data_IF_485421951489
#
_entry.id   IF_485421951489
#
_cell.length_a   1.000
_cell.length_b   1.000
_cell.length_c   1.000
_cell.angle_alpha   90.00
_cell.angle_beta   90.00
_cell.angle_gamma   90.00
#
_symmetry.space_group_name_H-M   'P 1'
#
loop_
_entity.id
_entity.type
_entity.pdbx_description
1 polymer ?
#
# COMPACT_ATOMS: atom_id res chain seq x y z
N UNK A 1 -1.29 39.25 -10.03
CA UNK A 1 -0.94 38.10 -9.92
C UNK A 1 -1.01 36.99 -10.76
N UNK A 2 -0.13 36.93 -11.45
CA UNK A 2 -0.50 36.23 -12.95
C UNK A 2 -1.23 34.56 -11.90
N UNK A 3 -1.94 34.45 -12.27
CA UNK A 3 -2.64 33.13 -12.59
C UNK A 3 -1.64 31.85 -13.52
N UNK A 4 -1.01 30.96 -12.52
CA UNK A 4 0.13 30.33 -12.56
C UNK A 4 -1.34 29.12 -13.31
N UNK A 5 -1.05 28.56 -14.35
CA UNK A 5 -2.15 27.45 -14.81
C UNK A 5 -1.69 26.43 -14.09
N UNK A 6 -2.82 25.95 -13.10
CA UNK A 6 -2.27 24.67 -12.07
C UNK A 6 -1.68 23.65 -12.85
N UNK A 7 -1.87 23.25 -14.18
CA UNK A 7 -1.32 22.33 -14.66
C UNK A 7 0.06 21.71 -15.15
N UNK A 8 0.69 23.49 -14.54
CA UNK A 8 1.95 23.18 -15.05
C UNK A 8 3.05 23.51 -13.54
N UNK A 9 2.50 22.91 -12.77
CA UNK A 9 3.32 22.97 -11.31
C UNK A 9 4.77 21.86 -11.62
N UNK A 10 5.75 21.77 -11.21
CA UNK A 10 6.54 20.76 -10.67
C UNK A 10 6.79 20.23 -9.31
N UNK A 11 6.00 19.25 -9.06
CA UNK A 11 6.09 19.11 -7.82
C UNK A 11 6.90 18.02 -6.93
N UNK A 12 7.70 18.44 -5.96
CA UNK A 12 8.72 17.42 -5.18
C UNK A 12 7.57 16.64 -4.08
N UNK A 13 7.69 15.12 -4.92
CA UNK A 13 7.08 14.23 -4.06
C UNK A 13 7.83 13.58 -3.46
N UNK A 14 7.39 13.27 -1.95
CA UNK A 14 8.19 13.22 -0.70
C UNK A 14 7.47 12.26 -0.18
N UNK A 15 8.42 10.60 -0.75
CA UNK A 15 7.38 9.54 0.08
C UNK A 15 8.16 8.90 1.34
N UNK A 16 7.80 9.38 2.53
CA UNK A 16 8.22 8.65 3.49
C UNK A 16 7.45 7.11 3.74
N UNK A 17 8.34 6.19 3.62
CA UNK A 17 8.44 5.06 4.15
C UNK A 17 8.53 5.20 5.39
N UNK A 18 8.40 3.34 6.06
CA UNK A 18 8.60 2.89 7.08
C UNK A 18 10.21 2.77 7.14
N UNK A 19 11.03 2.42 5.73
CA UNK A 19 12.49 1.97 5.98
C UNK A 19 13.40 2.68 4.99
N UNK A 20 12.43 3.63 4.09
CA UNK A 20 13.28 4.65 3.33
C UNK A 20 12.26 5.74 3.21
N UNK A 21 13.10 6.71 2.81
CA UNK A 21 12.37 8.00 2.16
C UNK A 21 12.89 8.29 0.78
N UNK A 22 11.84 8.15 -0.19
CA UNK A 22 11.90 8.27 -1.93
C UNK A 22 11.61 9.67 -1.99
N UNK A 23 12.61 10.16 -2.96
CA UNK A 23 12.08 11.44 -3.22
C UNK A 23 11.86 11.54 -4.67
N UNK A 24 10.97 12.59 -5.43
CA UNK A 24 10.74 12.50 -7.02
C UNK A 24 10.48 14.07 -7.48
N UNK A 25 11.08 14.52 -8.12
CA UNK A 25 10.50 15.59 -8.60
C UNK A 25 9.73 15.13 -10.16
N UNK A 26 8.30 15.76 -10.10
CA UNK A 26 7.20 15.29 -11.07
C UNK A 26 6.76 16.34 -11.66
N UNK A 27 7.18 16.75 -13.31
CA UNK A 27 7.05 17.48 -14.13
C UNK A 27 5.77 17.87 -14.44
N UNK A 28 5.05 18.71 -15.50
CA UNK A 28 4.19 18.76 -16.03
C UNK A 28 4.09 17.37 -17.16
N UNK A 29 4.59 16.90 -17.59
CA UNK A 29 4.18 16.13 -18.57
C UNK A 29 4.26 14.58 -17.51
N UNK A 30 4.40 14.65 -16.19
CA UNK A 30 4.41 13.33 -15.75
C UNK A 30 5.58 12.19 -15.74
N UNK A 31 7.07 12.99 -16.28
CA UNK A 31 8.00 12.59 -16.10
C UNK A 31 8.76 12.97 -14.82
N UNK A 32 9.57 11.60 -14.14
CA UNK A 32 9.73 11.54 -12.46
C UNK A 32 11.21 11.82 -12.27
N UNK A 33 12.11 12.62 -11.93
CA UNK A 33 13.22 12.60 -11.94
C UNK A 33 13.67 12.31 -10.00
N UNK A 34 14.12 11.19 -10.27
CA UNK A 34 14.67 10.92 -8.49
C UNK A 34 15.51 12.46 -8.01
N UNK A 35 15.04 12.06 -7.09
CA UNK A 35 16.37 13.12 -6.20
C UNK A 35 16.66 12.63 -5.07
N UNK A 36 18.12 12.42 -4.69
CA UNK A 36 19.15 11.82 -3.71
C UNK A 36 18.52 12.66 -2.23
N UNK A 37 18.23 13.84 -2.25
CA UNK A 37 17.87 14.36 -0.48
C UNK A 37 16.98 15.83 -1.39
N UNK A 38 16.83 16.56 0.25
CA UNK A 38 16.03 17.75 -0.26
C UNK A 38 17.04 18.49 -0.68
N UNK A 39 18.11 18.62 -0.36
CA UNK A 39 19.13 20.10 -0.23
C UNK A 39 19.60 19.65 -1.68
N UNK A 40 19.40 18.39 -2.43
CA UNK A 40 20.05 18.21 -3.88
C UNK A 40 18.17 18.37 -4.65
N UNK A 41 17.46 18.64 -4.04
CA UNK A 41 16.18 18.75 -5.14
C UNK A 41 16.59 20.09 -6.36
N UNK A 42 16.35 19.71 -7.85
CA UNK A 42 16.56 20.74 -8.54
C UNK A 42 15.76 22.42 -7.75
N UNK A 43 16.46 22.91 -8.79
CA UNK A 43 15.84 24.18 -9.06
C UNK A 43 14.32 24.27 -9.89
N UNK A 44 13.24 25.32 -9.51
CA UNK A 44 11.59 25.18 -9.71
C UNK A 44 11.23 23.90 -9.51
N UNK A 45 11.13 23.87 -7.91
CA UNK A 45 9.87 23.03 -7.20
C UNK A 45 9.26 24.41 -6.85
N UNK A 46 7.98 23.76 -7.34
CA UNK A 46 6.74 24.34 -7.22
C UNK A 46 6.00 24.43 -6.04
N UNK A 47 5.81 23.04 -5.53
CA UNK A 47 5.00 22.67 -4.68
C UNK A 47 5.77 21.38 -4.41
N UNK A 48 5.05 21.30 -3.15
CA UNK A 48 5.80 19.47 -2.09
C UNK A 48 4.56 18.94 -2.05
N UNK A 49 4.28 17.51 -2.21
CA UNK A 49 3.31 16.46 -2.03
C UNK A 49 4.12 15.60 -1.48
N UNK A 50 3.15 15.19 0.09
CA UNK A 50 3.56 14.35 1.19
C UNK A 50 2.67 12.89 1.11
N UNK A 51 3.44 12.39 0.95
CA UNK A 51 2.92 10.76 1.64
C UNK A 51 2.54 10.78 2.80
N UNK A 52 1.23 10.35 3.53
CA UNK A 52 1.18 10.28 4.76
C UNK A 52 0.44 8.72 5.04
N UNK A 53 0.94 8.14 6.11
CA UNK A 53 0.25 6.97 6.41
C UNK A 53 -1.10 6.42 6.78
N UNK A 54 -1.65 7.24 7.55
CA UNK A 54 -2.91 7.41 7.99
C UNK A 54 -3.57 8.60 8.24
N UNK A 55 -4.47 9.03 7.51
CA UNK A 55 -5.50 10.06 7.45
C UNK A 55 -6.52 9.71 8.50
N UNK A 56 -6.70 9.00 9.03
CA UNK A 56 -8.12 8.73 10.66
C UNK A 56 -8.93 8.57 9.46
N UNK A 57 -10.34 8.62 10.48
CA UNK A 57 -11.68 9.84 9.99
C UNK A 57 -11.32 10.53 9.39
N UNK A 58 -10.71 11.49 9.81
CA UNK A 58 -10.34 13.39 9.38
C UNK A 58 -10.07 13.17 8.09
N UNK A 59 -9.09 12.68 7.76
CA UNK A 59 -8.86 13.26 6.39
C UNK A 59 -8.84 11.70 5.45
N UNK A 60 -9.80 12.25 4.69
CA UNK A 60 -10.37 11.60 3.62
C UNK A 60 -10.32 11.21 1.88
N UNK A 61 -9.58 13.05 1.82
CA UNK A 61 -9.11 13.84 0.73
C UNK A 61 -7.54 14.06 0.70
N UNK A 62 -6.86 14.35 -0.24
CA UNK A 62 -5.53 15.78 0.11
C UNK A 62 -6.06 16.40 0.53
N UNK A 63 -5.12 17.12 1.47
CA UNK A 63 -5.13 18.57 2.27
C UNK A 63 -3.71 19.11 1.69
N UNK A 64 -4.34 20.66 2.12
CA UNK A 64 -2.91 21.89 1.93
C UNK A 64 -2.56 21.49 3.79
N UNK A 65 -1.87 21.91 3.66
CA UNK A 65 -0.61 21.73 5.19
C UNK A 65 -0.87 22.79 5.51
N UNK A 66 -1.44 23.61 6.76
CA UNK A 66 -1.31 24.43 7.85
C UNK A 66 -0.85 24.01 9.20
N UNK A 67 -1.20 24.86 10.02
CA UNK A 67 -0.76 24.49 11.51
C UNK A 67 -1.57 23.88 11.93
N UNK A 68 -3.03 24.20 11.37
CA UNK A 68 -4.17 23.71 12.25
C UNK A 68 -3.88 21.80 11.82
N UNK A 69 -3.83 21.90 10.42
CA UNK A 69 -3.21 20.28 9.54
C UNK A 69 -2.16 19.64 10.42
N UNK A 70 -1.11 20.59 11.26
CA UNK A 70 -0.59 19.47 11.38
C UNK A 70 -0.39 19.30 12.39
N UNK A 71 -1.26 19.69 13.44
CA UNK A 71 -1.92 19.56 14.85
C UNK A 71 -3.07 18.16 14.63
N UNK A 72 -3.59 17.96 13.58
CA UNK A 72 -4.23 17.51 13.73
C UNK A 72 -3.93 15.90 13.00
N UNK A 73 -2.95 15.71 12.06
CA UNK A 73 -2.05 14.68 11.74
C UNK A 73 -1.12 14.57 12.87
N UNK A 74 -0.47 15.10 14.61
CA UNK A 74 0.15 14.60 15.27
C UNK A 74 -0.97 13.99 15.94
N UNK A 75 -2.03 14.12 16.27
CA UNK A 75 -3.55 13.63 16.37
C UNK A 75 -4.07 12.14 16.13
N UNK A 76 -3.70 12.50 14.74
CA UNK A 76 -4.07 10.84 13.91
C UNK A 76 -2.88 9.94 13.85
N UNK A 77 -1.58 10.44 14.46
CA UNK A 77 -0.29 9.60 14.74
C UNK A 77 -0.38 8.64 15.89
N UNK A 78 -1.37 9.03 16.77
CA UNK A 78 -1.64 8.28 18.20
C UNK A 78 -2.57 6.48 17.01
N UNK A 79 -3.10 7.13 16.11
CA UNK A 79 -3.79 5.48 15.38
C UNK A 79 -2.45 4.85 14.92
N UNK A 80 -1.77 5.20 14.44
CA UNK A 80 -0.40 5.04 13.68
C UNK A 80 1.19 4.97 14.23
N UNK A 81 1.11 4.87 15.67
CA UNK A 81 2.64 5.16 16.26
C UNK A 81 3.73 5.02 15.13
N UNK A 82 4.05 4.20 14.78
CA UNK A 82 4.57 2.98 14.22
C UNK A 82 4.74 4.44 12.57
N UNK A 83 4.21 4.37 11.89
CA UNK A 83 4.06 4.94 10.59
C UNK A 83 3.83 6.29 10.06
N UNK A 84 2.90 7.06 11.37
CA UNK A 84 3.13 8.87 10.74
C UNK A 84 4.48 9.14 11.83
N UNK A 85 4.70 9.06 12.75
CA UNK A 85 6.15 10.03 12.71
C UNK A 85 7.57 10.52 11.90
N UNK A 86 7.67 8.87 11.26
CA UNK A 86 8.72 9.40 9.89
C UNK A 86 8.04 10.37 9.06
N UNK A 87 6.44 10.36 8.78
CA UNK A 87 5.96 11.27 7.52
C UNK A 87 5.99 12.47 8.39
N UNK A 88 5.69 12.83 9.45
CA UNK A 88 5.63 14.35 10.15
C UNK A 88 6.69 14.79 9.85
N UNK A 89 7.89 14.11 10.51
CA UNK A 89 9.49 14.71 10.18
C UNK A 89 9.96 14.50 9.04
N UNK A 90 9.28 14.36 7.78
CA UNK A 90 9.24 14.47 6.59
C UNK A 90 8.95 15.58 6.22
N UNK A 91 7.42 15.91 6.36
CA UNK A 91 7.06 17.11 6.31
C UNK A 91 7.85 18.73 7.03
N UNK A 92 8.60 18.17 8.39
CA UNK A 92 8.82 19.16 9.01
C UNK A 92 10.32 19.77 8.12
N UNK A 93 11.08 18.64 7.89
CA UNK A 93 11.92 18.52 7.12
C UNK A 93 12.18 19.69 5.37
N UNK A 94 11.05 18.97 5.13
CA UNK A 94 10.80 19.93 3.61
C UNK A 94 10.38 21.12 3.62
N UNK A 95 9.33 21.32 4.61
CA UNK A 95 8.98 22.92 4.95
C UNK A 95 9.90 23.77 5.52
N UNK A 96 11.18 23.40 5.99
CA UNK A 96 12.05 23.85 6.17
C UNK A 96 13.06 24.40 4.85
N UNK A 97 13.15 23.04 4.39
CA UNK A 97 13.71 23.40 3.10
C UNK A 97 13.17 24.25 1.80
N UNK A 98 11.56 24.70 1.85
CA UNK A 98 10.97 24.76 0.67
C UNK A 98 9.77 25.80 2.17
N UNK A 99 9.97 26.75 2.26
CA UNK A 99 9.03 27.73 3.40
C UNK A 99 7.99 28.28 2.69
N UNK A 100 8.42 28.84 1.18
CA UNK A 100 7.45 29.58 0.45
C UNK A 100 6.97 28.67 -0.22
N UNK A 101 6.65 27.43 -0.49
CA UNK A 101 5.99 26.34 -1.36
C UNK A 101 4.63 26.22 -0.53
N UNK A 102 3.78 25.74 -1.39
CA UNK A 102 2.56 25.27 -0.92
C UNK A 102 2.93 23.25 -0.64
N UNK A 103 3.02 23.05 0.62
CA UNK A 103 2.72 21.88 0.64
C UNK A 103 1.30 20.49 1.07
N UNK A 104 0.87 19.80 0.31
CA UNK A 104 0.04 18.97 0.16
C UNK A 104 0.32 17.52 1.11
N UNK A 105 -0.80 17.02 1.79
CA UNK A 105 -0.37 15.74 2.34
C UNK A 105 -1.30 14.64 1.51
N UNK A 106 -1.20 13.94 1.56
CA UNK A 106 -2.21 12.19 0.18
C UNK A 106 -1.97 11.19 1.47
N UNK A 107 -2.91 10.93 1.77
CA UNK A 107 -2.92 9.43 2.70
C UNK A 107 -3.47 8.17 1.95
N UNK A 108 -2.50 7.08 2.47
CA UNK A 108 -2.82 5.88 1.80
C UNK A 108 -4.41 5.24 2.08
N UNK A 109 -4.87 5.72 2.84
CA UNK A 109 -5.81 5.39 3.61
C UNK A 109 -7.59 6.13 3.00
N UNK A 110 -6.98 7.20 2.40
CA UNK A 110 -8.15 7.89 1.28
C UNK A 110 -8.69 7.07 0.34
N UNK A 111 -8.14 6.47 -0.34
CA UNK A 111 -8.80 5.42 -1.42
C UNK A 111 -9.66 4.47 -0.80
N UNK A 112 -9.43 4.13 0.20
CA UNK A 112 -9.93 3.23 0.86
C UNK A 112 -11.43 3.69 2.02
N UNK A 113 -11.67 5.33 1.89
CA UNK A 113 -12.75 6.10 2.53
C UNK A 113 -14.12 5.53 1.99
N UNK A 114 -14.45 4.89 0.90
CA UNK A 114 -15.31 4.10 0.06
C UNK A 114 -15.68 2.85 0.49
N UNK A 115 -14.96 2.68 1.44
CA UNK A 115 -14.95 0.88 2.30
C UNK A 115 -16.60 0.45 2.96
N UNK A 116 -17.86 0.04 2.57
CA UNK A 116 -19.04 -0.04 2.96
C UNK A 116 -19.19 -0.66 4.52
N UNK A 117 -20.01 -0.49 5.08
CA UNK A 117 -20.06 -0.38 6.58
C UNK A 117 -19.77 -1.74 7.08
N UNK A 118 -19.91 -2.84 6.01
CA UNK A 118 -19.97 -4.12 6.18
C UNK A 118 -18.65 -4.56 6.32
N UNK A 119 -17.55 -4.67 5.55
CA UNK A 119 -16.50 -4.55 4.91
C UNK A 119 -15.49 -3.67 6.34
N UNK A 120 -15.70 -2.45 6.82
CA UNK A 120 -14.93 -1.19 7.50
C UNK A 120 -15.15 -1.34 9.02
N UNK A 121 -16.25 -2.82 9.59
CA UNK A 121 -16.51 -2.81 10.55
C UNK A 121 -15.87 -4.01 11.54
N UNK A 122 -15.41 -3.76 12.63
CA UNK A 122 -14.90 -5.35 13.50
C UNK A 122 -16.22 -5.67 14.31
N UNK A 123 -16.72 -6.80 14.36
CA UNK A 123 -17.05 -7.50 15.43
C UNK A 123 -16.84 -7.41 16.82
N UNK A 124 -16.79 -6.28 17.27
CA UNK A 124 -15.98 -5.80 18.63
C UNK A 124 -17.15 -5.09 19.27
N UNK A 125 -17.40 -4.74 20.58
CA UNK A 125 -18.05 -4.38 21.21
C UNK A 125 -17.96 -2.68 20.78
N UNK A 126 -19.35 -2.39 21.06
CA UNK A 126 -20.06 -1.28 20.12
C UNK A 126 -19.09 0.34 21.23
N UNK A 127 -19.03 0.18 22.21
CA UNK A 127 -18.38 1.05 22.95
C UNK A 127 -16.64 1.27 22.58
N UNK A 128 -16.06 0.39 22.39
CA UNK A 128 -14.43 0.32 21.33
C UNK A 128 -14.69 0.90 20.15
N UNK A 129 -15.58 0.65 19.30
CA UNK A 129 -15.23 0.96 18.24
C UNK A 129 -16.23 2.40 17.95
N UNK A 130 -16.85 3.08 18.68
CA UNK A 130 -17.41 3.96 18.89
C UNK A 130 -16.91 4.89 19.84
N UNK A 131 -16.45 5.05 20.61
CA UNK A 131 -15.55 6.00 21.57
C UNK A 131 -13.76 6.05 20.94
N UNK A 132 -13.17 4.74 20.46
CA UNK A 132 -12.06 4.51 19.94
C UNK A 132 -11.81 4.42 18.57
N UNK A 133 -13.00 5.04 17.61
CA UNK A 133 -12.32 4.98 15.97
C UNK A 133 -12.35 3.61 15.76
N UNK A 134 -12.30 2.69 16.26
CA UNK A 134 -11.93 1.11 15.54
C UNK A 134 -12.92 0.52 14.68
N UNK A 135 -11.72 0.84 13.55
CA UNK A 135 -12.46 0.15 11.87
C UNK A 135 -11.52 0.11 11.09
N UNK A 136 -11.15 -0.47 10.20
CA UNK A 136 -10.69 -1.06 8.77
C UNK A 136 -10.90 0.36 8.15
N UNK A 137 -9.71 0.95 8.35
CA UNK A 137 -8.84 2.01 7.13
C UNK A 137 -8.45 1.56 5.75
N UNK A 138 -7.56 0.37 5.95
CA UNK A 138 -7.43 0.05 4.72
C UNK A 138 -5.81 1.15 4.15
N UNK A 139 -5.04 0.60 3.98
CA UNK A 139 -3.28 1.01 3.41
C UNK A 139 -3.05 0.88 1.87
N UNK A 140 -2.17 1.33 1.43
CA UNK A 140 -1.73 1.66 0.36
C UNK A 140 -2.46 1.86 -0.79
N UNK A 141 -3.63 2.72 -0.64
CA UNK A 141 -4.34 3.44 -1.67
C UNK A 141 -3.49 3.60 -2.68
N UNK A 142 -2.85 4.64 -2.46
CA UNK A 142 -2.49 5.53 -3.58
C UNK A 142 -1.31 4.14 -4.51
N UNK A 143 -1.13 3.36 -4.18
CA UNK A 143 -0.99 2.34 -5.19
C UNK A 143 -1.69 1.83 -5.72
N UNK A 144 -2.86 1.10 -4.86
CA UNK A 144 -4.44 0.45 -5.47
C UNK A 144 -5.16 1.41 -6.20
N UNK A 145 -5.11 2.94 -6.18
CA UNK A 145 -5.24 3.92 -7.16
C UNK A 145 -4.77 3.94 -8.71
N UNK A 146 -3.49 4.19 -8.36
CA UNK A 146 -2.53 4.08 -9.84
C UNK A 146 -2.73 2.68 -10.46
N UNK A 147 -3.07 1.78 -9.54
CA UNK A 147 -3.24 0.42 -10.50
C UNK A 147 -4.75 0.10 -11.40
N UNK A 148 -6.01 0.97 -10.37
CA UNK A 148 -7.30 0.76 -10.87
C UNK A 148 -7.23 1.77 -11.81
N UNK A 149 -6.38 3.03 -12.49
CA UNK A 149 -7.05 4.02 -13.32
C UNK A 149 -5.89 3.33 -14.59
N UNK A 150 -5.08 1.91 -14.24
CA UNK A 150 -4.36 1.77 -15.34
C UNK A 150 -5.39 0.28 -15.65
N UNK A 151 -6.24 -0.14 -15.08
CA UNK A 151 -6.77 -1.51 -15.31
C UNK A 151 -8.22 -1.14 -15.27
N UNK A 152 -9.12 -0.44 -16.05
CA UNK A 152 -10.19 -0.14 -15.48
C UNK A 152 -11.52 -1.04 -15.91
N UNK A 153 -11.94 -1.72 -14.95
CA UNK A 153 -12.70 -2.84 -15.38
C UNK A 153 -13.55 -2.62 -13.96
N UNK A 154 -14.97 -2.99 -13.84
CA UNK A 154 -16.16 -3.05 -13.12
C UNK A 154 -15.27 -3.97 -12.04
N UNK A 155 -14.44 -4.87 -12.28
CA UNK A 155 -14.43 -5.93 -10.63
C UNK A 155 -12.98 -6.48 -10.69
N UNK A 156 -12.31 -5.53 -10.00
CA UNK A 156 -10.55 -5.43 -10.16
C UNK A 156 -10.10 -6.20 -8.29
N UNK A 157 -9.01 -7.06 -8.88
CA UNK A 157 -8.40 -7.25 -7.39
C UNK A 157 -7.22 -6.83 -7.67
N UNK A 158 -6.46 -6.09 -6.63
CA UNK A 158 -5.28 -5.42 -6.61
C UNK A 158 -4.60 -5.89 -5.74
N UNK A 159 -3.22 -6.94 -6.05
CA UNK A 159 -2.50 -7.39 -5.29
C UNK A 159 -1.10 -6.51 -5.15
N UNK A 160 -1.03 -5.62 -3.85
CA UNK A 160 0.13 -4.65 -3.66
C UNK A 160 1.29 -5.28 -3.00
N UNK A 161 2.55 -6.47 -3.17
CA UNK A 161 2.78 -6.78 -2.61
C UNK A 161 4.80 -6.31 -3.02
N UNK A 162 5.02 -5.93 -1.62
CA UNK A 162 6.19 -4.82 -1.06
C UNK A 162 6.53 -5.52 0.23
N UNK A 163 7.23 -4.48 0.98
CA UNK A 163 7.98 -4.72 1.74
C UNK A 163 6.78 -5.28 2.99
N UNK A 164 5.35 -4.09 2.96
CA UNK A 164 4.58 -4.37 3.15
C UNK A 164 3.39 -4.73 1.92
N UNK A 165 2.03 -5.73 2.23
CA UNK A 165 1.36 -6.63 0.84
C UNK A 165 0.11 -6.57 1.53
N UNK A 166 -0.59 -5.86 0.65
CA UNK A 166 -2.11 -5.76 0.75
C UNK A 166 -2.71 -6.37 -0.36
N UNK A 167 -4.05 -7.26 -0.57
CA UNK A 167 -5.08 -7.48 -1.40
C UNK A 167 -6.15 -6.61 -0.93
N UNK A 168 -6.91 -5.82 -2.36
CA UNK A 168 -7.77 -5.00 -2.04
C UNK A 168 -8.46 -5.38 -3.33
N UNK A 169 -10.16 -5.19 -3.74
CA UNK A 169 -11.06 -5.56 -3.93
C UNK A 169 -11.72 -3.85 -4.74
N UNK A 170 -11.55 -3.80 -6.22
CA UNK A 170 -11.56 -2.47 -6.22
C UNK A 170 -13.39 -2.85 -6.90
N UNK A 171 -14.21 -2.17 -6.93
CA UNK A 171 -15.64 -1.91 -8.18
C UNK A 171 -15.93 -0.59 -8.22
N UNK A 172 -15.77 -0.50 -9.81
CA UNK A 172 -15.96 0.57 -10.54
C UNK A 172 -15.19 1.34 -10.28
N UNK A 173 -13.86 1.67 -10.15
CA UNK A 173 -12.93 2.42 -9.73
C UNK A 173 -12.54 2.67 -7.83
N UNK A 174 -13.90 2.76 -7.30
CA UNK A 174 -13.87 2.53 -5.69
C UNK A 174 -13.59 1.06 -4.65
N UNK A 175 -12.82 1.72 -3.89
CA UNK A 175 -12.07 0.29 -2.74
C UNK A 175 -13.27 -0.14 -2.04
N UNK A 176 -13.81 -1.52 -2.08
CA UNK A 176 -14.89 -2.29 -1.29
C UNK A 176 -14.81 -3.19 0.06
N UNK A 177 -13.40 -3.62 -0.38
CA UNK A 177 -12.89 -4.09 0.89
C UNK A 177 -11.41 -4.23 0.63
N UNK A 178 -10.45 -4.54 1.14
CA UNK A 178 -8.73 -4.67 1.68
C UNK A 178 -8.32 -5.60 3.03
N UNK A 179 -7.20 -6.14 2.79
CA UNK A 179 -6.99 -7.30 3.95
C UNK A 179 -6.32 -6.44 4.95
N UNK A 180 -5.44 -5.21 4.74
CA UNK A 180 -5.11 -4.33 6.04
C UNK A 180 -6.34 -3.74 6.24
N UNK A 181 -6.45 -3.19 7.78
CA UNK A 181 -6.57 -3.42 8.59
C UNK A 181 -6.98 -1.68 9.35
N UNK A 182 -7.00 -2.31 11.01
CA UNK A 182 -7.25 -0.77 11.80
C UNK A 182 -5.53 -0.21 11.71
N UNK A 183 -4.48 -1.23 11.29
CA UNK A 183 -2.73 -0.87 11.36
C UNK A 183 -2.62 -1.58 9.87
N UNK A 184 -1.77 -1.15 9.80
CA UNK A 184 -1.12 -2.19 7.98
C UNK A 184 -0.30 -3.72 8.81
N UNK A 185 -0.46 -4.02 9.83
CA UNK A 185 -0.29 -5.54 10.10
C UNK A 185 -1.25 -6.29 10.03
N UNK A 186 -2.39 -5.70 10.36
CA UNK A 186 -3.61 -7.23 9.73
C UNK A 186 -3.04 -7.57 8.15
N UNK A 187 -3.98 -8.30 7.60
CA UNK A 187 -3.99 -9.29 6.28
C UNK A 187 -3.03 -10.18 6.43
N UNK A 188 -2.10 -10.05 5.41
CA UNK A 188 -1.32 -11.51 4.61
C UNK A 188 -0.22 -11.25 5.69
N UNK A 189 0.94 -12.45 5.20
CA UNK A 189 2.14 -12.31 6.24
C UNK A 189 2.96 -11.43 5.12
N UNK A 190 3.57 -10.74 5.68
CA UNK A 190 4.22 -9.98 4.73
C UNK A 190 6.14 -9.72 5.03
N UNK A 191 6.87 -9.27 4.83
CA UNK A 191 8.62 -9.07 4.88
C UNK A 191 8.96 -9.62 5.94
N UNK A 192 8.22 -8.72 7.27
CA UNK A 192 8.55 -9.09 8.98
C UNK A 192 7.21 -9.38 9.55
N UNK A 193 6.12 -8.81 9.33
CA UNK A 193 4.77 -8.62 9.70
C UNK A 193 4.00 -9.91 9.74
N UNK A 194 3.47 -10.19 10.59
CA UNK A 194 2.84 -11.76 10.89
C UNK A 194 1.76 -11.48 9.72
N UNK A 195 1.24 -10.45 9.44
CA UNK A 195 -0.40 -10.78 8.92
C UNK A 195 -1.13 -11.05 10.14
N UNK A 196 -2.46 -11.23 9.89
CA UNK A 196 -3.37 -12.05 10.68
C UNK A 196 -3.25 -13.41 11.41
N UNK A 197 -3.27 -13.09 12.73
CA UNK A 197 -2.98 -14.17 13.60
C UNK A 197 -4.07 -14.38 14.47
N UNK A 198 -4.37 -15.60 14.82
CA UNK A 198 -5.65 -15.89 16.03
C UNK A 198 -5.66 -15.41 16.99
N UNK A 199 -5.97 -14.21 17.60
CA UNK A 199 -6.25 -13.18 18.93
C UNK A 199 -5.87 -13.62 20.39
N UNK A 200 -6.43 -15.00 20.30
CA UNK A 200 -6.29 -15.93 21.34
C UNK A 200 -4.92 -16.66 21.77
N UNK A 201 -4.33 -16.71 20.47
CA UNK A 201 -2.55 -16.95 20.99
C UNK A 201 -2.05 -15.42 21.04
N UNK A 202 -2.18 -14.65 20.82
CA UNK A 202 -1.59 -13.55 21.70
C UNK A 202 -2.10 -13.37 23.04
N UNK A 203 -3.02 -13.66 23.26
CA UNK A 203 -3.67 -13.58 24.45
C UNK A 203 -2.86 -14.58 25.49
N UNK A 204 -2.90 -15.72 24.93
CA UNK A 204 -2.32 -16.79 25.32
C UNK A 204 -0.56 -16.45 25.84
N UNK A 205 -0.26 -16.01 24.71
CA UNK A 205 1.38 -15.25 25.17
C UNK A 205 2.12 -14.41 26.27
N UNK A 206 0.62 -13.91 26.32
CA UNK A 206 0.65 -12.26 27.39
C UNK A 206 0.24 -13.47 28.57
N UNK A 207 -0.61 -14.03 28.80
CA UNK A 207 -1.27 -14.47 30.03
C UNK A 207 -0.27 -15.30 30.82
N UNK A 208 0.64 -15.82 29.94
CA UNK A 208 1.39 -17.59 30.24
C UNK A 208 3.05 -16.50 30.72
N UNK A 209 2.78 -15.25 30.32
CA UNK A 209 4.50 -14.65 30.21
C UNK A 209 5.44 -15.12 29.50
N UNK A 210 5.29 -15.81 28.34
CA UNK A 210 5.85 -15.69 27.43
C UNK A 210 6.38 -14.92 26.30
N UNK A 211 5.59 -13.67 26.64
CA UNK A 211 6.31 -11.88 26.18
C UNK A 211 5.55 -11.41 26.87
N UNK A 212 6.16 -10.44 27.32
CA UNK A 212 5.60 -8.62 27.15
C UNK A 212 4.70 -8.27 26.20
N UNK A 213 4.24 -6.93 26.41
CA UNK A 213 3.69 -6.24 25.28
C UNK A 213 4.42 -5.84 24.12
N UNK A 214 5.48 -4.99 24.59
CA UNK A 214 6.73 -4.64 23.86
C UNK A 214 7.34 -6.13 23.06
N UNK A 215 7.48 -6.68 23.18
CA UNK A 215 8.25 -7.89 22.85
C UNK A 215 6.84 -8.34 21.55
N UNK A 216 5.76 -8.50 22.41
CA UNK A 216 4.74 -9.13 21.28
C UNK A 216 4.53 -7.86 20.08
N UNK A 217 4.51 -6.87 20.70
CA UNK A 217 4.89 -6.28 19.14
C UNK A 217 5.65 -5.93 18.31
N UNK A 218 6.97 -6.17 19.13
CA UNK A 218 8.65 -6.08 18.19
C UNK A 218 8.07 -7.44 17.30
N UNK A 219 8.06 -8.51 17.76
CA UNK A 219 8.05 -9.65 17.08
C UNK A 219 7.07 -10.00 15.93
N UNK A 220 5.97 -8.99 16.35
CA UNK A 220 4.60 -9.36 15.46
C UNK A 220 4.94 -8.20 14.19
N UNK A 221 5.92 -7.51 14.41
CA UNK A 221 6.11 -6.20 13.24
C UNK A 221 7.83 -6.55 12.61
N UNK A 222 8.48 -7.35 13.44
CA UNK A 222 9.97 -7.21 12.86
C UNK A 222 10.64 -8.39 12.64
N UNK A 223 9.96 -9.52 13.02
CA UNK A 223 10.39 -10.82 13.61
C UNK A 223 9.70 -11.81 12.73
N UNK A 224 8.20 -11.67 12.25
CA UNK A 224 7.08 -12.45 11.63
C UNK A 224 7.74 -12.30 10.25
N UNK A 225 6.22 -13.14 9.60
CA UNK A 225 6.30 -13.09 8.14
C UNK A 225 7.29 -14.01 7.52
N UNK A 226 7.52 -13.63 6.36
CA UNK A 226 8.39 -14.15 5.54
C UNK A 226 9.85 -14.53 6.04
N UNK A 227 10.74 -13.94 6.77
CA UNK A 227 11.64 -13.85 7.77
C UNK A 227 11.26 -14.67 9.03
N UNK A 228 10.08 -14.58 9.54
CA UNK A 228 9.78 -15.52 10.56
C UNK A 228 9.83 -16.84 10.12
N UNK A 229 9.19 -17.13 8.88
CA UNK A 229 8.85 -18.66 8.20
C UNK A 229 10.19 -19.05 7.94
N UNK A 230 10.80 -18.53 7.59
CA UNK A 230 12.00 -18.81 6.81
C UNK A 230 13.12 -18.92 7.72
N UNK A 231 13.27 -18.09 8.33
CA UNK A 231 14.41 -17.52 9.33
C UNK A 231 15.57 -17.50 8.61
N UNK A 232 15.81 -16.88 7.39
CA UNK A 232 16.57 -16.35 6.41
C UNK A 232 16.48 -15.03 5.94
N UNK A 233 15.54 -14.94 5.58
CA UNK A 233 15.57 -13.67 4.67
C UNK A 233 14.24 -12.84 4.84
N UNK A 234 13.28 -11.42 4.40
CA UNK A 234 12.09 -11.14 4.70
C UNK A 234 11.99 -10.96 2.71
N UNK A 235 12.86 -11.48 1.85
CA UNK A 235 12.70 -10.71 1.05
C UNK A 235 12.32 -12.33 -0.39
N UNK A 236 11.44 -11.73 -1.21
CA UNK A 236 11.03 -13.14 -2.31
C UNK A 236 12.16 -13.96 -2.41
N UNK A 237 12.89 -12.83 -3.52
CA UNK A 237 13.94 -13.37 -4.50
C UNK A 237 14.94 -14.42 -3.83
N UNK A 238 15.35 -13.51 -2.44
CA UNK A 238 16.54 -14.17 -1.65
C UNK A 238 15.80 -15.59 -1.01
N UNK A 239 14.40 -15.87 -1.28
CA UNK A 239 13.87 -16.91 -0.49
C UNK A 239 13.14 -18.12 -2.38
N UNK A 240 13.24 -17.38 -3.36
CA UNK A 240 13.26 -17.79 -3.98
C UNK A 240 14.86 -19.13 -4.71
N UNK A 241 15.88 -17.88 -4.09
CA UNK A 241 17.26 -18.60 -4.35
C UNK A 241 17.78 -19.87 -3.91
N UNK A 242 17.26 -19.36 -2.29
CA UNK A 242 17.57 -20.62 -1.39
C UNK A 242 16.64 -22.15 -1.59
N UNK A 243 15.08 -21.49 -2.42
CA UNK A 243 14.43 -22.79 -2.14
C UNK A 243 15.08 -23.66 -4.02
N UNK A 244 15.51 -22.78 -4.73
CA UNK A 244 16.23 -23.11 -5.83
C UNK A 244 17.20 -24.37 -5.66
N UNK A 245 17.94 -23.72 -4.16
CA UNK A 245 19.47 -25.11 -3.80
C UNK A 245 18.41 -25.90 -2.76
N UNK A 246 17.45 -26.10 -2.79
CA UNK A 246 17.08 -27.24 -1.75
C UNK A 246 16.30 -26.54 -0.52
N UNK A 247 15.98 -25.10 0.07
CA UNK A 247 15.94 -24.82 1.54
C UNK A 247 14.19 -25.07 1.55
N UNK A 248 14.12 -26.02 2.30
CA UNK A 248 12.62 -26.39 2.87
C UNK A 248 12.05 -25.27 3.29
N UNK A 249 12.73 -24.33 3.89
CA UNK A 249 12.45 -23.40 5.27
C UNK A 249 11.72 -21.76 4.12
N UNK A 250 12.36 -22.03 2.90
CA UNK A 250 12.15 -21.14 2.19
C UNK A 250 11.06 -21.67 1.11
N UNK A 251 10.64 -22.81 0.62
CA UNK A 251 10.11 -23.11 0.56
C UNK A 251 8.55 -23.14 1.02
N UNK A 252 9.08 -23.75 2.16
CA UNK A 252 7.58 -23.46 2.96
C UNK A 252 7.04 -22.06 3.04
N UNK A 253 7.78 -20.86 3.61
CA UNK A 253 7.74 -19.64 3.70
C UNK A 253 6.51 -19.25 2.58
N UNK A 254 7.75 -19.47 1.13
CA UNK A 254 6.83 -18.90 -0.41
C UNK A 254 5.40 -19.30 -0.57
N UNK A 255 5.51 -20.68 -0.49
CA UNK A 255 3.81 -21.66 -0.19
C UNK A 255 3.03 -21.14 0.83
N UNK A 256 3.53 -20.74 1.89
CA UNK A 256 3.03 -20.03 2.68
C UNK A 256 1.76 -18.58 2.34
N UNK A 257 2.84 -17.69 1.64
CA UNK A 257 2.54 -16.76 1.51
C UNK A 257 2.28 -16.71 0.17
N UNK A 258 2.04 -17.43 -0.79
CA UNK A 258 1.46 -17.83 -2.49
C UNK A 258 -0.17 -18.26 -1.91
N UNK A 259 0.14 -18.93 -1.28
CA UNK A 259 -1.65 -19.42 -0.43
C UNK A 259 -2.42 -17.97 0.10
N UNK A 260 -1.84 -17.42 0.99
CA UNK A 260 -2.54 -16.55 1.44
C UNK A 260 -3.14 -15.66 0.44
N UNK A 261 -2.04 -15.23 0.02
CA UNK A 261 -2.47 -13.69 -1.22
C UNK A 261 -3.61 -14.68 -2.10
N UNK A 262 -3.31 -15.84 -2.69
CA UNK A 262 -4.56 -16.53 -3.45
C UNK A 262 -6.08 -16.53 -2.79
N UNK A 263 -5.94 -16.71 -1.61
CA UNK A 263 -7.01 -16.64 -0.34
C UNK A 263 -7.99 -15.27 -0.41
N UNK A 264 -6.59 -14.65 -0.48
CA UNK A 264 -7.42 -13.14 -0.38
C UNK A 264 -8.17 -12.81 -1.18
N UNK A 265 -7.40 -12.68 -2.69
CA UNK A 265 -8.10 -13.21 -4.06
C UNK A 265 -9.28 -13.86 -4.41
N UNK A 266 -9.81 -14.65 -3.47
CA UNK A 266 -10.78 -15.33 -3.55
C UNK A 266 -12.16 -14.94 -2.60
N UNK A 267 -11.36 -14.21 -1.94
CA UNK A 267 -12.57 -13.60 -0.94
C UNK A 267 -12.60 -11.85 -1.42
N UNK A 268 -11.77 -11.42 -1.80
CA UNK A 268 -11.96 -10.26 -2.79
C UNK A 268 -13.26 -10.73 -4.00
N UNK A 269 -12.81 -11.55 -4.49
CA UNK A 269 -13.87 -12.28 -5.67
C UNK A 269 -15.36 -12.32 -4.56
N UNK A 270 -15.18 -12.55 -3.67
CA UNK A 270 -16.99 -12.71 -3.11
C UNK A 270 -17.22 -10.89 -2.70
N UNK A 271 -16.35 -10.30 -2.11
CA UNK A 271 -16.95 -9.10 -1.98
C UNK A 271 -17.16 -8.27 -3.50
N UNK A 272 -16.70 -8.57 -4.35
CA UNK A 272 -17.30 -8.12 -6.12
C UNK A 272 -17.80 -8.29 -6.88
N UNK A 273 -18.75 -9.81 -6.10
CA UNK A 273 -19.32 -10.65 -6.98
C UNK A 273 -19.01 -11.41 -8.71
N UNK A 274 -17.79 -11.54 -8.29
CA UNK A 274 -17.29 -12.31 -9.29
C UNK A 274 -15.69 -11.45 -9.74
N UNK A 275 -14.66 -11.74 -10.42
CA UNK A 275 -13.58 -11.34 -10.69
C UNK A 275 -13.33 -11.26 -12.15
N UNK A 276 -13.07 -9.78 -13.10
CA UNK A 276 -12.66 -9.78 -14.20
C UNK A 276 -10.90 -9.41 -14.76
N UNK A 277 -10.33 -8.87 -13.04
CA UNK A 277 -9.28 -8.59 -13.52
C UNK A 277 -8.07 -9.05 -12.01
N UNK A 278 -7.03 -9.15 -12.03
CA UNK A 278 -6.28 -9.03 -11.43
C UNK A 278 -4.69 -8.81 -11.42
N UNK A 279 -4.32 -7.41 -10.81
CA UNK A 279 -3.03 -6.49 -10.70
C UNK A 279 -2.24 -7.02 -9.70
N UNK A 280 -1.18 -7.49 -10.11
CA UNK A 280 0.22 -7.71 -9.21
C UNK A 280 0.37 -6.02 -9.75
N UNK A 281 1.27 -5.41 -8.31
CA UNK A 281 1.97 -4.29 -8.24
C UNK A 281 3.05 -4.88 -7.04
N UNK A 282 3.75 -3.38 -7.07
CA UNK A 282 4.99 -3.26 -6.16
C UNK A 282 6.33 -4.64 -6.28
N UNK A 283 7.09 -4.32 -5.12
CA UNK A 283 8.26 -5.38 -5.30
C UNK A 283 8.44 -6.28 -5.60
N UNK A 284 7.88 -7.37 -4.92
CA UNK A 284 7.48 -8.97 -5.79
C UNK A 284 6.30 -9.62 -6.70
N UNK A 285 5.36 -8.20 -6.02
CA UNK A 285 4.61 -8.45 -7.11
C UNK A 285 4.87 -8.00 -8.89
N UNK A 286 5.84 -7.01 -8.89
CA UNK A 286 6.07 -6.44 -10.29
C UNK A 286 7.72 -7.86 -11.12
N UNK A 287 8.47 -8.03 -9.51
CA UNK A 287 9.90 -8.56 -9.92
C UNK A 287 9.92 -9.98 -9.96
N UNK A 288 8.92 -10.66 -9.39
CA UNK A 288 9.03 -12.20 -9.06
C UNK A 288 8.05 -12.81 -10.16
N UNK A 289 8.03 -13.19 -11.20
CA UNK A 289 7.18 -14.36 -12.37
C UNK A 289 7.02 -15.67 -11.28
N UNK A 290 7.88 -15.94 -10.32
CA UNK A 290 7.91 -17.48 -9.97
C UNK A 290 6.65 -17.07 -8.65
N UNK A 291 6.19 -16.18 -7.92
CA UNK A 291 5.52 -15.90 -6.98
C UNK A 291 4.17 -15.55 -7.75
N UNK A 292 3.78 -14.64 -8.64
CA UNK A 292 2.85 -14.65 -9.68
C UNK A 292 2.21 -15.86 -10.27
N UNK A 293 3.12 -16.97 -10.53
CA UNK A 293 2.78 -17.96 -10.93
C UNK A 293 1.76 -19.23 -10.11
N UNK A 294 2.97 -19.29 -8.51
CA UNK A 294 2.32 -19.76 -7.20
C UNK A 294 0.39 -19.24 -6.69
N UNK A 295 0.43 -17.65 -6.77
CA UNK A 295 -0.41 -17.26 -6.51
C UNK A 295 -1.74 -17.91 -7.43
N UNK A 296 -1.67 -17.47 -9.09
CA UNK A 296 -2.44 -18.11 -10.15
C UNK A 296 -2.86 -19.71 -10.12
N UNK A 297 -2.12 -20.13 -9.55
CA UNK A 297 -2.26 -21.22 -9.66
C UNK A 297 -3.00 -22.31 -8.58
N UNK A 298 -3.58 -21.65 -7.57
CA UNK A 298 -4.39 -21.27 -6.71
C UNK A 298 -5.94 -20.98 -7.58
N UNK A 299 -6.02 -20.14 -8.03
CA UNK A 299 -7.10 -19.34 -8.60
C UNK A 299 -7.70 -19.99 -9.90
N UNK A 300 -6.98 -21.18 -10.79
CA UNK A 300 -7.83 -21.43 -11.86
C UNK A 300 -9.52 -22.40 -11.47
N UNK A 301 -9.91 -22.13 -10.16
CA UNK A 301 -11.17 -22.21 -9.94
C UNK A 301 -11.99 -21.25 -10.48
N UNK A 302 -11.41 -20.22 -10.46
CA UNK A 302 -11.77 -18.38 -10.50
C UNK A 302 -11.93 -18.47 -12.58
N UNK A 303 -10.81 -19.22 -13.24
CA UNK A 303 -11.04 -19.07 -13.86
C UNK A 303 -9.43 -18.25 -15.07
N UNK A 304 -8.40 -17.92 -13.78
CA UNK A 304 -7.18 -17.40 -13.88
C UNK A 304 -6.42 -18.34 -14.44
N UNK A 305 -5.87 -17.98 -15.72
CA UNK A 305 -4.58 -18.68 -16.40
C UNK A 305 -3.62 -17.83 -16.91
N UNK A 306 -2.43 -17.89 -15.99
CA UNK A 306 -1.38 -17.28 -16.99
C UNK A 306 -0.45 -17.96 -17.77
N UNK A 307 0.05 -16.97 -19.06
CA UNK A 307 0.90 -17.40 -19.98
C UNK A 307 1.98 -17.04 -19.83
N UNK A 308 2.84 -18.58 -19.10
CA UNK A 308 4.01 -18.71 -18.56
C UNK A 308 5.21 -17.81 -19.23
N UNK A 309 4.90 -17.69 -20.76
CA UNK A 309 6.15 -16.80 -21.54
C UNK A 309 5.95 -15.45 -21.51
N UNK A 310 4.80 -15.11 -21.21
CA UNK A 310 4.33 -13.42 -21.03
C UNK A 310 4.93 -13.00 -19.51
N UNK A 311 4.62 -14.17 -18.66
CA UNK A 311 4.29 -13.75 -17.29
C UNK A 311 6.53 -13.80 -16.96
N UNK A 312 7.02 -14.68 -17.78
CA UNK A 312 8.40 -14.36 -17.40
C UNK A 312 8.98 -13.34 -17.88
N UNK A 313 8.51 -13.48 -18.99
CA UNK A 313 9.13 -12.30 -20.09
C UNK A 313 8.89 -10.63 -19.89
N UNK A 314 7.95 -10.41 -18.73
CA UNK A 314 7.05 -9.02 -18.27
C UNK A 314 8.43 -7.86 -17.61
N UNK A 315 8.80 -7.42 -18.08
CA UNK A 315 9.34 -6.01 -17.31
C UNK A 315 8.16 -5.13 -17.84
N UNK A 316 7.97 -4.20 -16.32
CA UNK A 316 7.17 -3.39 -16.71
C UNK A 316 5.67 -3.39 -16.75
N UNK A 317 5.00 -2.59 -16.97
CA UNK A 317 3.39 -2.59 -17.36
C UNK A 317 3.16 -3.90 -18.39
N UNK A 318 2.22 -4.72 -18.04
CA UNK A 318 1.92 -5.61 -18.92
C UNK A 318 1.04 -6.71 -18.59
N UNK A 319 0.12 -7.49 -19.63
CA UNK A 319 -0.92 -8.56 -19.43
C UNK A 319 -0.15 -9.86 -19.55
N UNK A 320 -0.25 -10.43 -18.55
CA UNK A 320 0.36 -12.02 -18.31
C UNK A 320 -0.52 -12.99 -18.36
N UNK A 321 -1.97 -13.00 -18.49
CA UNK A 321 -3.17 -13.90 -18.61
C UNK A 321 -2.97 -14.71 -20.34
N UNK A 322 -3.29 -16.12 -20.11
CA UNK A 322 -3.00 -16.94 -21.39
C UNK A 322 -4.40 -16.87 -21.84
N UNK A 323 -4.72 -16.78 -23.51
CA UNK A 323 -5.70 -16.24 -24.46
C UNK A 323 -7.34 -17.46 -23.78
N UNK A 324 -6.91 -18.36 -23.12
CA UNK A 324 -8.16 -19.01 -22.35
C UNK A 324 -8.36 -18.67 -21.17
N UNK A 325 -7.54 -17.73 -20.37
CA UNK A 325 -8.23 -16.84 -19.37
C UNK A 325 -9.39 -16.09 -19.43
N UNK A 326 -10.56 -16.54 -18.47
CA UNK A 326 -11.62 -15.40 -18.46
C UNK A 326 -11.49 -14.48 -17.48
N UNK A 327 -10.03 -14.71 -16.99
CA UNK A 327 -9.94 -13.21 -15.67
C UNK A 327 -8.68 -12.90 -16.57
N UNK A 328 -8.64 -11.20 -16.81
CA UNK A 328 -7.25 -10.84 -16.94
C UNK A 328 -6.18 -10.75 -16.13
N UNK A 329 -4.76 -10.88 -15.78
CA UNK A 329 -3.85 -10.80 -15.24
C UNK A 329 -2.98 -9.74 -15.63
N UNK A 330 -2.37 -8.56 -14.92
CA UNK A 330 -1.48 -7.72 -15.18
C UNK A 330 -0.34 -7.28 -14.50
N UNK A 331 0.77 -6.82 -14.92
CA UNK A 331 1.66 -6.51 -13.96
C UNK A 331 1.99 -4.91 -14.10
N UNK A 332 1.02 -4.50 -13.57
CA UNK A 332 1.56 -2.71 -13.07
C UNK A 332 2.21 -1.85 -12.22
N UNK A 333 3.48 -1.37 -12.72
CA UNK A 333 4.40 -0.74 -12.34
C UNK A 333 3.97 0.30 -11.35
N UNK A 334 3.89 0.23 -9.73
CA UNK A 334 3.54 1.38 -8.77
C UNK A 334 3.92 2.43 -9.10
N UNK A 335 3.51 3.79 -9.51
CA UNK A 335 3.93 4.97 -9.56
C UNK A 335 2.92 6.10 -8.72
N UNK A 336 3.26 5.38 -7.40
CA UNK A 336 2.68 6.56 -6.08
C UNK A 336 3.13 7.84 -6.50
N UNK A 337 4.35 8.18 -6.77
CA UNK A 337 4.70 9.82 -7.08
C UNK A 337 3.83 10.64 -8.12
N UNK A 338 3.48 10.07 -9.33
CA UNK A 338 2.26 10.41 -10.34
C UNK A 338 1.14 11.02 -9.44
N UNK A 339 0.62 9.46 -8.82
CA UNK A 339 -0.81 10.10 -8.08
C UNK A 339 -0.88 10.96 -6.97
N UNK A 340 0.02 11.23 -6.36
CA UNK A 340 1.06 12.12 -5.31
C UNK A 340 0.85 13.56 -6.04
N UNK A 341 1.56 13.50 -6.87
CA UNK A 341 1.56 15.04 -7.47
C UNK A 341 0.30 15.40 -8.37
N UNK A 342 -0.60 14.73 -9.29
CA UNK A 342 -1.53 14.99 -9.49
C UNK A 342 -2.53 15.42 -8.35
N UNK A 343 -2.53 14.71 -7.31
CA UNK A 343 -3.53 15.14 -6.27
C UNK A 343 -2.79 16.21 -5.58
N UNK A 344 -1.65 16.92 -5.52
CA UNK A 344 -1.45 18.11 -5.23
C UNK A 344 -1.78 19.60 -6.10
N UNK A 345 -1.79 19.23 -7.46
CA UNK A 345 -1.90 19.88 -8.56
C UNK A 345 -3.93 19.90 -8.87
N UNK A 346 -4.53 19.04 -8.22
CA UNK A 346 -6.12 19.10 -7.73
C UNK A 346 -6.46 19.88 -6.61
N UNK A 347 -5.71 19.80 -5.27
CA UNK A 347 -6.04 20.44 -4.08
C UNK A 347 -5.51 22.44 -4.52
N UNK A 348 -4.35 22.27 -5.15
CA UNK A 348 -4.25 23.61 -5.39
C UNK A 348 -4.94 24.41 -6.23
N UNK A 349 -5.25 24.03 -6.98
CA UNK A 349 -6.55 24.02 -8.10
C UNK A 349 -7.53 24.47 -7.64
N UNK A 350 -7.97 23.79 -6.94
CA UNK A 350 -9.70 24.06 -5.53
C UNK A 350 -9.59 25.04 -4.95
N UNK A 351 -7.83 25.13 -4.37
CA UNK A 351 -7.86 26.00 -3.31
C UNK A 351 -7.57 27.86 -4.24
N UNK A 352 -7.89 27.94 -5.42
CA UNK A 352 -7.33 28.75 -5.79
C UNK A 352 -8.37 29.62 -6.70
N UNK A 353 -9.71 28.41 -6.51
CA UNK A 353 -11.34 29.02 -7.15
C UNK A 353 -12.15 29.39 -5.78
N UNK A 354 -11.97 29.29 -4.66
CA UNK A 354 -12.44 29.44 -3.41
C UNK A 354 -12.12 31.09 -3.28
#
# INVERSE_FOLDING_TARGET
MALLSVAVLNVLVVNAGSTSLKLALVDEDGMALTVASLEQAPAGVDAVGHRVVHGGDRFRDPVLIDENVLAELEAVSKLAPLHNPPSLKAIEAARHAFPDRPHVAVFDTAFHATLPEEAATYPLPARWRQELGLRRYGFQGISVQWAAERVPVPRLVVCHLGGGSSVTAVRNGQSVDTTMGFTPLEGLPMATRSGSVDPGLLLYLLRHGHASLDELEHALQYESGLLGLSELSPHVHELEAAEAVGDERARLALAIYARRIAQAVAASAVSLDGLDAIVFTAGAGERSPQLRARVCAHLGFLGVELDPVANEATIGDGEIAASSSSVRVAVIVSREDLVIARAVRQTLAAATTD
#
